data_IF_354743034769
#
_entry.id   IF_354743034769
#
_cell.length_a   1.000
_cell.length_b   1.000
_cell.length_c   1.000
_cell.angle_alpha   90.00
_cell.angle_beta   90.00
_cell.angle_gamma   90.00
#
_symmetry.space_group_name_H-M   'P 1'
#
loop_
_entity.id
_entity.type
_entity.pdbx_description
1 polymer ?
#
# COMPACT_ATOMS: atom_id res chain seq x y z
N UNK A 1 -27.08 0.00 18.60
CA UNK A 1 -27.45 -0.22 17.23
C UNK A 1 -27.32 1.24 16.99
N UNK A 2 -28.58 1.75 17.12
CA UNK A 2 -29.14 3.13 16.58
C UNK A 2 -27.95 3.97 16.06
N UNK A 3 -27.04 3.83 17.55
CA UNK A 3 -26.28 5.23 17.23
C UNK A 3 -24.94 4.88 16.23
N UNK A 4 -24.88 3.45 16.34
CA UNK A 4 -23.65 3.38 15.33
C UNK A 4 -24.02 3.74 13.83
N UNK A 5 -25.39 3.47 13.29
CA UNK A 5 -26.15 3.86 12.17
C UNK A 5 -26.23 5.26 12.06
N UNK A 6 -26.54 6.25 13.10
CA UNK A 6 -26.95 7.84 13.34
C UNK A 6 -25.42 8.53 12.89
N UNK A 7 -24.36 8.04 13.11
CA UNK A 7 -22.88 8.51 13.29
C UNK A 7 -21.64 8.19 12.16
N UNK A 8 -22.51 6.90 11.23
CA UNK A 8 -22.14 6.29 10.01
C UNK A 8 -21.58 8.03 8.98
N UNK A 9 -22.82 9.36 8.84
CA UNK A 9 -22.88 9.51 7.80
C UNK A 9 -21.95 10.89 8.23
N UNK A 10 -21.83 10.83 9.55
CA UNK A 10 -20.30 11.90 9.91
C UNK A 10 -18.80 11.33 9.95
N UNK A 11 -18.98 9.96 9.91
CA UNK A 11 -17.46 9.61 9.72
C UNK A 11 -17.40 9.27 8.37
N UNK A 12 -18.76 8.82 7.02
CA UNK A 12 -18.68 9.41 5.84
C UNK A 12 -18.18 10.74 5.50
N UNK A 13 -18.59 12.24 6.02
CA UNK A 13 -18.27 13.00 5.68
C UNK A 13 -17.08 13.50 6.38
N UNK A 14 -16.25 12.65 6.53
CA UNK A 14 -14.71 12.82 7.57
C UNK A 14 -13.38 12.70 5.83
N UNK A 15 -12.88 13.92 5.36
CA UNK A 15 -11.93 13.80 4.96
C UNK A 15 -10.61 13.13 5.31
N UNK A 16 -10.51 13.24 6.48
CA UNK A 16 -9.32 12.31 7.25
C UNK A 16 -9.29 11.19 7.02
N UNK A 17 -10.72 10.23 7.38
CA UNK A 17 -11.37 9.12 7.26
C UNK A 17 -10.86 8.73 6.12
N UNK A 18 -11.36 9.08 4.93
CA UNK A 18 -11.34 8.80 3.50
C UNK A 18 -9.63 8.42 2.91
N UNK A 19 -8.91 9.82 3.80
CA UNK A 19 -7.50 9.90 3.22
C UNK A 19 -6.77 9.03 3.63
N UNK A 20 -6.82 8.68 4.81
CA UNK A 20 -6.46 7.42 5.93
C UNK A 20 -6.48 6.07 4.96
N UNK A 21 -8.08 5.67 4.89
CA UNK A 21 -8.49 4.67 3.91
C UNK A 21 -8.07 4.19 2.83
N UNK A 22 -8.17 5.68 1.89
CA UNK A 22 -7.33 5.40 0.46
C UNK A 22 -5.99 5.07 0.44
N UNK A 23 -5.23 5.75 1.47
CA UNK A 23 -3.55 6.00 1.64
C UNK A 23 -3.43 4.38 2.06
N UNK A 24 -4.18 3.29 2.95
CA UNK A 24 -4.03 2.22 3.23
C UNK A 24 -4.56 1.13 1.77
N UNK A 25 -5.58 1.46 1.07
CA UNK A 25 -6.22 0.79 0.38
C UNK A 25 -5.19 1.00 -0.98
N UNK A 26 -4.49 2.02 -2.05
CA UNK A 26 -3.76 2.20 -2.35
C UNK A 26 -2.19 1.15 -2.24
N UNK A 27 -1.64 1.45 -0.97
CA UNK A 27 -0.46 0.90 -0.80
C UNK A 27 -0.61 -0.86 -0.65
N UNK A 28 -1.96 -1.06 -0.02
CA UNK A 28 -2.41 -2.78 0.21
C UNK A 28 -2.37 -3.01 -1.60
N UNK A 29 -3.03 -1.94 -2.72
CA UNK A 29 -3.57 -2.32 -4.14
C UNK A 29 -2.30 -2.93 -4.61
N UNK A 30 -1.27 -2.18 -4.35
CA UNK A 30 0.48 -2.41 -5.07
C UNK A 30 0.97 -3.75 -4.58
N UNK A 31 0.37 -4.32 -3.24
CA UNK A 31 0.91 -5.56 -3.09
C UNK A 31 -0.16 -6.45 -3.92
N UNK A 32 -1.13 -6.71 -3.80
CA UNK A 32 -2.56 -7.27 -4.19
C UNK A 32 -1.76 -7.41 -5.77
N UNK A 33 -1.84 -6.11 -6.51
CA UNK A 33 -1.22 -6.11 -7.62
C UNK A 33 -0.04 -7.14 -8.32
N UNK A 34 0.94 -7.05 -7.14
CA UNK A 34 1.96 -8.20 -7.14
C UNK A 34 1.19 -9.48 -7.38
N UNK A 35 0.55 -9.62 -5.75
CA UNK A 35 -0.01 -11.08 -6.01
C UNK A 35 -0.46 -11.96 -7.50
N UNK A 36 -1.37 -10.70 -7.54
CA UNK A 36 -1.64 -10.99 -9.03
C UNK A 36 -1.26 -11.31 -9.96
N UNK A 37 -0.11 -10.77 -10.47
CA UNK A 37 1.17 -10.41 -11.34
C UNK A 37 2.56 -11.53 -11.09
N UNK A 38 2.86 -12.16 -10.12
CA UNK A 38 4.06 -12.71 -9.68
C UNK A 38 4.47 -13.76 -10.03
N UNK A 39 3.23 -14.49 -10.06
CA UNK A 39 3.94 -16.00 -10.67
C UNK A 39 3.60 -15.87 -12.20
N UNK A 40 2.64 -15.35 -12.58
CA UNK A 40 3.36 -14.82 -14.28
C UNK A 40 4.56 -14.41 -14.57
N UNK A 41 5.01 -13.39 -13.59
CA UNK A 41 7.24 -12.64 -14.03
C UNK A 41 7.69 -13.99 -13.65
N UNK A 42 7.57 -14.30 -12.69
CA UNK A 42 8.31 -15.52 -11.98
C UNK A 42 7.87 -17.02 -13.23
N UNK A 43 7.34 -17.35 -13.51
CA UNK A 43 6.85 -18.11 -15.18
C UNK A 43 7.63 -17.62 -15.76
N UNK A 44 7.17 -16.33 -16.54
CA UNK A 44 7.21 -16.26 -18.17
C UNK A 44 8.22 -15.30 -18.37
N UNK A 45 8.50 -14.52 -17.86
CA UNK A 45 9.66 -13.54 -17.60
C UNK A 45 11.15 -14.73 -17.39
N UNK A 46 11.15 -14.90 -15.96
CA UNK A 46 12.11 -15.44 -15.29
C UNK A 46 12.68 -16.96 -15.43
N UNK A 47 11.65 -17.88 -16.21
CA UNK A 47 11.49 -19.16 -16.40
C UNK A 47 11.83 -19.80 -14.79
N UNK A 48 11.34 -19.19 -13.71
CA UNK A 48 11.54 -19.79 -12.27
C UNK A 48 10.93 -21.20 -12.46
N UNK A 49 11.27 -22.19 -11.63
CA UNK A 49 10.47 -23.48 -11.10
C UNK A 49 9.58 -23.21 -10.11
N UNK A 50 8.31 -23.39 -10.14
CA UNK A 50 7.38 -23.26 -9.02
C UNK A 50 7.95 -23.00 -7.66
N UNK A 51 9.17 -24.21 -7.22
CA UNK A 51 9.59 -24.51 -6.02
C UNK A 51 10.01 -22.68 -5.57
N UNK A 52 11.36 -22.27 -6.61
CA UNK A 52 12.11 -21.51 -6.85
C UNK A 52 11.04 -20.40 -6.43
N UNK A 53 10.42 -20.01 -7.71
CA UNK A 53 8.90 -18.90 -7.64
C UNK A 53 9.10 -18.83 -6.34
N UNK A 54 8.23 -19.95 -5.15
CA UNK A 54 7.53 -19.72 -3.95
C UNK A 54 8.20 -18.86 -3.02
N UNK A 55 9.86 -18.84 -3.15
CA UNK A 55 10.58 -18.71 -2.48
C UNK A 55 11.00 -17.23 -2.63
N UNK A 56 10.72 -17.08 -3.78
CA UNK A 56 11.40 -15.18 -4.09
C UNK A 56 9.96 -14.43 -3.84
N UNK A 57 8.33 -14.96 -4.26
CA UNK A 57 6.99 -14.99 -3.65
C UNK A 57 6.88 -14.41 -2.17
N UNK A 58 7.91 -15.02 -1.37
CA UNK A 58 7.59 -14.77 -0.07
C UNK A 58 8.40 -13.72 0.86
N UNK A 59 10.26 -13.45 -0.07
CA UNK A 59 10.70 -12.24 0.19
C UNK A 59 10.30 -11.16 0.46
N UNK A 60 9.23 -10.43 -0.11
CA UNK A 60 8.67 -9.07 0.17
C UNK A 60 7.60 -9.15 1.50
N UNK A 61 7.41 -10.48 1.97
CA UNK A 61 6.80 -10.62 3.29
C UNK A 61 8.05 -10.22 4.13
N UNK A 62 9.60 -10.48 3.83
CA UNK A 62 9.86 -10.03 5.08
C UNK A 62 10.33 -8.56 5.07
N UNK A 63 10.28 -8.25 3.79
CA UNK A 63 10.24 -6.49 4.07
C UNK A 63 8.53 -5.52 4.92
N UNK A 64 7.71 -6.61 4.50
CA UNK A 64 6.45 -5.86 5.41
C UNK A 64 6.70 -6.48 6.39
N UNK A 65 7.23 -7.25 7.35
CA UNK A 65 7.28 -7.68 8.99
C UNK A 65 8.68 -6.67 9.66
N UNK A 66 9.20 -6.23 8.88
CA UNK A 66 10.10 -5.28 9.22
C UNK A 66 9.93 -4.14 9.59
N UNK A 67 9.41 -3.54 8.01
CA UNK A 67 8.55 -1.84 8.15
C UNK A 67 7.48 -2.53 9.39
N UNK A 68 6.52 -3.26 9.71
CA UNK A 68 5.25 -3.16 10.26
C UNK A 68 6.01 -3.47 11.87
N UNK A 69 7.19 -3.94 12.15
CA UNK A 69 7.96 -3.94 13.30
C UNK A 69 8.27 -2.35 13.70
N UNK A 70 8.99 -1.49 12.44
CA UNK A 70 9.35 -0.22 12.77
C UNK A 70 8.13 0.07 13.16
N UNK A 71 7.04 0.24 12.47
CA UNK A 71 6.28 1.31 12.98
C UNK A 71 5.07 1.06 14.20
N UNK A 72 5.38 -0.71 14.54
CA UNK A 72 4.96 -0.30 16.24
C UNK A 72 6.38 0.17 16.99
N UNK A 73 6.94 0.29 16.70
CA UNK A 73 8.29 0.91 17.64
C UNK A 73 8.17 2.19 17.57
N UNK A 74 8.31 3.00 16.04
CA UNK A 74 8.34 4.32 16.07
C UNK A 74 7.05 5.25 15.99
N UNK A 75 6.15 5.00 15.79
CA UNK A 75 4.99 5.83 15.92
C UNK A 75 4.13 6.77 16.83
N UNK A 76 4.66 6.12 18.00
CA UNK A 76 4.31 6.83 18.93
C UNK A 76 5.38 7.92 19.30
N UNK A 77 6.37 7.86 18.54
CA UNK A 77 7.80 8.77 19.22
C UNK A 77 7.57 9.95 17.80
N UNK A 78 7.38 9.26 16.55
CA UNK A 78 7.71 10.07 15.06
C UNK A 78 5.88 10.69 14.76
N UNK A 79 4.81 10.05 15.20
CA UNK A 79 3.86 10.25 14.83
C UNK A 79 3.31 9.56 13.48
N UNK A 80 2.06 8.87 13.01
CA UNK A 80 1.63 8.44 12.56
C UNK A 80 1.50 8.76 11.18
N UNK A 81 1.71 10.23 10.66
CA UNK A 81 1.60 11.05 9.40
C UNK A 81 2.85 10.82 8.85
N UNK A 82 4.29 11.24 9.40
CA UNK A 82 5.46 11.17 9.05
C UNK A 82 5.99 9.92 8.83
N UNK A 83 5.27 8.86 9.67
CA UNK A 83 5.59 7.30 9.27
C UNK A 83 5.23 6.74 8.23
N UNK A 84 3.52 7.43 7.97
CA UNK A 84 3.30 6.82 6.45
C UNK A 84 3.80 7.50 5.23
N UNK A 85 4.35 8.40 5.19
CA UNK A 85 4.62 9.56 4.84
C UNK A 85 6.21 8.68 4.14
N UNK A 86 6.73 8.78 4.85
CA UNK A 86 8.17 7.63 5.20
C UNK A 86 8.24 6.61 4.49
N UNK A 87 7.17 5.71 4.64
CA UNK A 87 6.95 4.34 4.15
C UNK A 87 6.28 4.58 2.76
N UNK A 88 5.28 5.56 2.10
CA UNK A 88 4.95 5.76 0.82
C UNK A 88 6.05 6.10 0.42
N UNK A 89 7.04 7.16 0.99
CA UNK A 89 8.08 6.98 -0.19
C UNK A 89 9.18 6.27 -0.21
N UNK A 90 9.31 4.99 0.40
CA UNK A 90 10.25 4.06 0.25
C UNK A 90 9.60 3.41 -0.75
N UNK A 91 8.28 3.23 -0.67
CA UNK A 91 7.21 2.32 -1.68
C UNK A 91 7.54 3.18 -2.89
N UNK A 92 7.92 4.11 -3.31
CA UNK A 92 7.91 4.75 -4.71
C UNK A 92 9.12 4.43 -5.13
N UNK A 93 10.55 4.77 -4.09
CA UNK A 93 11.33 4.61 -4.57
C UNK A 93 11.93 3.16 -4.95
N UNK A 94 11.43 1.98 -3.88
CA UNK A 94 11.55 0.39 -4.73
C UNK A 94 10.91 0.56 -5.48
N UNK A 95 9.83 1.36 -6.03
CA UNK A 95 8.98 0.88 -7.50
C UNK A 95 9.79 1.43 -8.67
N UNK A 96 10.01 3.19 -8.09
CA UNK A 96 10.66 3.26 -9.16
C UNK A 96 12.36 2.96 -9.36
N UNK A 97 12.86 2.22 -8.95
CA UNK A 97 14.09 1.65 -8.64
C UNK A 97 13.63 0.30 -9.70
N UNK A 98 13.15 -0.23 -9.37
CA UNK A 98 12.11 -1.47 -9.85
C UNK A 98 12.07 -1.31 -11.41
N UNK A 99 11.55 -0.28 -11.91
CA UNK A 99 11.09 0.58 -13.13
C UNK A 99 12.40 0.90 -14.26
N UNK A 100 13.39 1.27 -13.25
CA UNK A 100 14.32 1.64 -13.69
C UNK A 100 15.53 0.70 -13.95
N UNK A 101 15.64 -0.17 -13.31
CA UNK A 101 16.68 -1.31 -13.66
C UNK A 101 15.35 -2.18 -14.62
N UNK A 102 14.46 -2.11 -14.50
CA UNK A 102 13.90 -2.99 -15.78
C UNK A 102 14.42 -2.42 -16.95
N UNK A 103 14.16 -1.34 -16.65
CA UNK A 103 14.48 -0.18 -18.79
C UNK A 103 16.09 -0.02 -18.88
N UNK A 104 16.85 -0.74 -17.95
CA UNK A 104 18.44 -0.13 -18.23
C UNK A 104 19.50 -1.19 -18.19
N UNK A 105 18.62 -2.48 -17.49
CA UNK A 105 19.29 -3.94 -17.40
C UNK A 105 19.26 -4.85 -18.04
N UNK A 106 19.51 -5.93 -18.00
CA UNK A 106 18.65 -7.16 -18.21
C UNK A 106 17.67 -7.34 -16.82
N UNK A 107 16.99 -8.03 -17.04
CA UNK A 107 15.83 -8.25 -15.76
C UNK A 107 16.44 -9.76 -14.82
N UNK A 108 17.14 -9.71 -14.02
CA UNK A 108 17.27 -10.64 -13.03
C UNK A 108 16.23 -10.69 -11.92
N UNK A 109 16.20 -11.95 -11.31
CA UNK A 109 14.74 -12.48 -10.72
C UNK A 109 15.33 -11.26 -9.22
N UNK A 110 16.41 -11.71 -8.90
CA UNK A 110 16.62 -10.75 -7.10
C UNK A 110 16.79 -9.37 -7.24
N UNK A 111 16.37 -8.74 -8.70
CA UNK A 111 16.09 -7.11 -8.76
C UNK A 111 14.72 -6.28 -8.96
N UNK A 112 13.89 -7.58 -9.53
CA UNK A 112 12.62 -7.02 -9.22
C UNK A 112 12.13 -7.97 -7.76
N UNK A 113 11.91 -9.08 -7.20
CA UNK A 113 11.57 -9.27 -5.82
C UNK A 113 12.56 -8.59 -4.55
N UNK A 114 13.38 -8.17 -4.69
CA UNK A 114 14.40 -7.53 -4.18
C UNK A 114 14.24 -6.23 -4.29
N UNK A 115 13.22 -5.20 -5.09
CA UNK A 115 12.52 -3.62 -5.41
C UNK A 115 11.41 -4.25 -4.37
N UNK A 116 10.44 -5.35 -4.82
CA UNK A 116 9.01 -5.22 -4.48
C UNK A 116 9.68 -5.81 -2.56
N UNK A 117 10.37 -6.03 -2.34
CA UNK A 117 10.75 -6.12 -0.85
C UNK A 117 10.70 -5.13 -0.46
N UNK A 118 11.73 -4.13 -0.36
CA UNK A 118 11.85 -2.33 -0.22
C UNK A 118 10.02 -2.05 -0.56
N UNK A 119 9.53 -2.26 -1.26
CA UNK A 119 8.12 -1.66 -1.23
C UNK A 119 7.43 -2.44 -0.51
N UNK A 120 7.21 -3.65 0.19
CA UNK A 120 7.12 -4.42 1.23
C UNK A 120 7.51 -3.42 2.86
N UNK A 121 8.47 -3.32 2.46
CA UNK A 121 9.19 -2.23 3.84
C UNK A 121 8.28 -0.98 3.92
N UNK A 122 8.12 -0.42 2.89
CA UNK A 122 7.36 0.40 2.75
C UNK A 122 5.53 0.54 2.93
N UNK A 123 5.12 -0.58 3.04
CA UNK A 123 3.69 -0.91 3.28
C UNK A 123 3.56 -1.15 4.26
N UNK A 124 4.57 -1.87 5.33
CA UNK A 124 4.62 -2.07 6.56
C UNK A 124 4.88 -1.12 7.36
N UNK A 125 5.18 0.27 6.93
CA UNK A 125 5.47 1.35 7.37
C UNK A 125 4.29 2.16 7.30
N UNK A 126 3.15 2.04 5.95
CA UNK A 126 1.65 2.66 5.32
C UNK A 126 0.97 2.12 6.07
N UNK A 127 0.49 0.40 5.84
CA UNK A 127 -0.77 0.17 6.05
C UNK A 127 -1.09 0.44 7.78
N UNK A 128 -0.23 -0.30 8.77
CA UNK A 128 -0.61 -0.26 10.34
C UNK A 128 -0.68 1.19 11.15
N UNK A 129 -0.20 2.36 10.17
CA UNK A 129 -0.05 3.79 10.71
C UNK A 129 -1.71 4.22 10.40
N UNK A 130 -1.79 4.00 9.33
CA UNK A 130 -3.05 4.18 8.27
C UNK A 130 -4.06 4.06 9.11
N UNK A 131 -4.13 2.22 9.24
CA UNK A 131 -5.38 1.84 10.06
C UNK A 131 -4.97 2.43 11.51
N UNK A 132 -4.64 3.09 12.06
CA UNK A 132 -4.31 3.41 13.53
C UNK A 132 -5.09 4.77 13.07
N UNK A 133 -4.44 5.74 11.92
CA UNK A 133 -4.97 6.94 11.68
C UNK A 133 -6.64 6.93 11.82
N UNK A 134 -6.84 6.36 10.94
CA UNK A 134 -8.40 5.98 9.98
C UNK A 134 -8.88 5.93 11.46
N UNK A 135 -8.80 5.00 12.36
CA UNK A 135 -9.47 4.99 13.66
C UNK A 135 -9.80 6.14 14.67
N UNK A 136 -8.30 7.06 14.79
CA UNK A 136 -8.36 7.85 15.45
C UNK A 136 -9.07 9.24 14.70
N UNK A 137 -9.54 9.42 14.18
CA UNK A 137 -10.30 10.43 13.21
C UNK A 137 -11.98 10.24 14.17
N UNK A 138 -12.14 9.70 14.50
CA UNK A 138 -13.68 9.62 15.25
C UNK A 138 -13.60 8.05 16.43
N UNK A 139 -12.90 8.24 17.26
CA UNK A 139 -12.50 7.31 18.92
C UNK A 139 -14.08 6.67 18.73
N UNK A 140 -14.94 6.95 19.14
CA UNK A 140 -16.26 6.91 19.30
C UNK A 140 -16.93 5.75 18.36
N UNK A 141 -16.09 5.73 16.99
CA UNK A 141 -16.70 4.86 15.77
C UNK A 141 -15.68 4.08 14.92
N UNK A 142 -14.64 3.67 15.71
CA UNK A 142 -13.37 3.18 15.86
C UNK A 142 -13.79 1.32 14.85
N UNK A 143 -14.67 1.11 15.34
CA UNK A 143 -14.90 -0.29 15.17
C UNK A 143 -15.60 -0.21 13.46
N UNK A 144 -16.55 0.65 13.15
CA UNK A 144 -17.09 1.01 12.21
C UNK A 144 -16.66 1.63 11.06
N UNK A 145 -14.94 2.38 11.65
CA UNK A 145 -14.10 2.81 10.48
C UNK A 145 -13.43 1.74 10.26
N UNK A 146 -12.76 0.62 10.88
CA UNK A 146 -11.85 -0.05 11.10
C UNK A 146 -12.59 -1.22 10.04
N UNK A 147 -14.15 -1.72 10.32
CA UNK A 147 -14.98 -2.00 8.59
C UNK A 147 -14.89 -1.52 7.63
N UNK A 148 -15.61 -0.68 7.53
CA UNK A 148 -15.40 0.02 6.32
C UNK A 148 -14.14 0.05 5.88
N UNK A 149 -13.39 0.79 6.45
CA UNK A 149 -11.65 0.30 6.06
C UNK A 149 -11.09 -0.93 5.65
N UNK A 150 -11.59 -1.85 6.14
CA UNK A 150 -11.19 -3.23 5.63
C UNK A 150 -11.92 -3.68 4.88
N UNK A 151 -13.29 -3.37 4.09
CA UNK A 151 -13.98 -3.10 3.21
C UNK A 151 -12.97 -2.74 2.10
N UNK A 152 -12.68 -1.88 2.06
CA UNK A 152 -12.50 -0.89 0.94
C UNK A 152 -10.75 -1.24 0.51
N UNK A 153 -10.58 -1.98 1.90
CA UNK A 153 -8.88 -2.39 1.47
C UNK A 153 -9.01 -4.12 0.69
N UNK A 154 -9.92 -4.87 1.21
CA UNK A 154 -10.04 -5.94 0.82
C UNK A 154 -10.57 -6.41 -1.03
N UNK A 155 -11.71 -5.50 -0.87
CA UNK A 155 -12.41 -4.89 -2.27
C UNK A 155 -11.41 -4.27 -3.30
N UNK A 156 -11.17 -3.11 -2.87
CA UNK A 156 -10.06 -2.98 -3.73
C UNK A 156 -9.39 -3.35 -4.20
N UNK A 157 -8.54 -3.84 -3.27
CA UNK A 157 -7.36 -5.23 -3.54
C UNK A 157 -7.75 -6.32 -4.40
N UNK A 158 -9.12 -6.88 -4.58
CA UNK A 158 -8.97 -7.66 -4.95
C UNK A 158 -9.74 -7.45 -6.73
N UNK A 159 -10.58 -6.34 -6.85
CA UNK A 159 -10.37 -5.68 -8.09
C UNK A 159 -9.16 -5.31 -8.81
N UNK A 160 -7.99 -4.72 -7.81
CA UNK A 160 -7.02 -4.54 -8.53
C UNK A 160 -5.99 -5.78 -8.92
N UNK A 161 -6.16 -6.59 -7.99
CA UNK A 161 -5.68 -8.32 -8.36
C UNK A 161 -5.97 -8.29 -9.81
N UNK A 162 -7.88 -9.01 -9.68
CA UNK A 162 -7.84 -9.45 -10.79
C UNK A 162 -7.96 -8.83 -11.87
N UNK A 163 -7.92 -7.40 -11.76
CA UNK A 163 -7.59 -6.40 -13.17
C UNK A 163 -6.59 -6.70 -13.69
N UNK A 164 -6.07 -7.04 -12.75
CA UNK A 164 -3.95 -6.68 -13.07
C UNK A 164 -3.73 -7.96 -13.93
N UNK A 165 -4.30 -9.26 -13.49
CA UNK A 165 -4.06 -10.83 -13.64
C UNK A 165 -4.50 -10.25 -15.36
N UNK A 166 -5.59 -9.99 -15.43
CA UNK A 166 -6.03 -9.94 -16.49
C UNK A 166 -5.76 -8.73 -17.87
N UNK A 167 -4.90 -8.25 -17.39
CA UNK A 167 -4.50 -7.45 -18.11
C UNK A 167 -2.74 -7.71 -18.46
N UNK A 168 -1.68 -8.86 -17.90
CA UNK A 168 -0.96 -9.53 -17.93
C UNK A 168 -1.45 -10.16 -19.63
N UNK A 169 -0.72 -9.50 -20.42
CA UNK A 169 -0.02 -10.43 -21.79
C UNK A 169 1.07 -10.37 -21.91
N UNK A 170 1.53 -11.78 -22.75
CA UNK A 170 2.86 -12.39 -22.97
C UNK A 170 3.43 -11.36 -23.82
N UNK A 171 4.36 -10.90 -23.01
CA UNK A 171 5.67 -9.57 -23.74
C UNK A 171 5.66 -8.25 -23.82
N UNK A 172 4.56 -7.78 -23.01
CA UNK A 172 4.44 -6.65 -22.32
C UNK A 172 3.68 -6.91 -20.65
N UNK A 173 3.25 -7.42 -19.93
CA UNK A 173 2.96 -8.12 -18.47
C UNK A 173 3.68 -7.07 -17.52
N UNK A 174 5.48 -7.51 -17.85
CA UNK A 174 6.25 -7.19 -17.19
C UNK A 174 5.87 -5.54 -16.33
N UNK A 175 6.39 -5.03 -17.59
CA UNK A 175 6.10 -3.70 -17.45
C UNK A 175 5.05 -2.94 -17.23
N UNK A 176 4.05 -3.50 -17.59
CA UNK A 176 2.45 -3.31 -16.92
C UNK A 176 2.11 -3.62 -16.10
N UNK A 177 2.63 -4.87 -15.01
CA UNK A 177 2.77 -4.83 -13.55
C UNK A 177 3.29 -3.63 -13.08
N UNK A 178 4.82 -3.34 -13.53
CA UNK A 178 5.59 -2.66 -12.32
C UNK A 178 4.96 -1.33 -12.70
N UNK A 179 4.35 -1.12 -13.91
CA UNK A 179 3.32 0.57 -13.73
C UNK A 179 2.12 0.30 -12.88
N UNK A 180 1.42 -0.60 -12.87
CA UNK A 180 0.32 -0.64 -12.01
C UNK A 180 0.79 -0.10 -10.60
N UNK A 181 1.86 -1.05 -9.82
CA UNK A 181 2.19 -1.08 -8.58
C UNK A 181 3.05 0.28 -8.19
N UNK A 182 3.57 0.78 -9.45
CA UNK A 182 3.98 2.65 -9.39
C UNK A 182 3.17 3.64 -9.19
N UNK A 183 1.96 3.58 -10.16
CA UNK A 183 0.82 4.03 -9.93
C UNK A 183 0.13 4.18 -8.40
N UNK A 184 -0.45 3.03 -7.66
CA UNK A 184 -0.46 2.44 -6.73
C UNK A 184 0.41 3.18 -5.44
N UNK A 185 1.91 2.87 -5.57
CA UNK A 185 2.92 3.80 -4.63
C UNK A 185 2.58 5.25 -4.87
N UNK A 186 2.76 5.96 -6.02
CA UNK A 186 2.51 7.21 -5.91
C UNK A 186 0.88 8.02 -5.49
N UNK A 187 0.02 7.36 -6.14
CA UNK A 187 -1.64 7.41 -5.37
C UNK A 187 -1.07 7.76 -3.88
N UNK A 188 -0.75 6.45 -2.79
CA UNK A 188 -0.53 6.62 -1.81
C UNK A 188 0.21 7.69 -1.33
N UNK A 189 1.48 7.96 -1.92
CA UNK A 189 1.68 9.87 -1.59
C UNK A 189 1.00 10.68 -1.56
N UNK A 190 0.00 10.39 -2.79
CA UNK A 190 -0.75 11.42 -2.73
C UNK A 190 -1.68 12.06 -1.89
N UNK A 191 -2.28 10.70 -1.84
CA UNK A 191 -3.31 10.69 -0.23
C UNK A 191 -2.83 10.78 1.01
N UNK A 192 -1.64 10.32 1.34
CA UNK A 192 -0.79 11.21 2.43
C UNK A 192 -0.71 12.37 2.81
N UNK A 193 -0.19 13.19 1.65
CA UNK A 193 0.19 14.54 1.56
C UNK A 193 -1.34 14.85 1.89
N UNK A 194 -2.67 14.62 1.10
CA UNK A 194 -3.39 15.57 1.13
C UNK A 194 -4.07 15.38 2.74
N UNK A 195 -4.34 14.04 3.60
CA UNK A 195 -4.40 13.96 5.01
C UNK A 195 -3.56 15.00 5.93
N UNK A 196 -2.01 15.41 5.69
CA UNK A 196 -1.21 16.18 6.26
C UNK A 196 -1.68 17.36 6.01
N UNK A 197 -2.13 18.20 4.64
CA UNK A 197 -2.09 19.28 4.39
C UNK A 197 -3.58 19.62 5.20
N UNK A 198 -4.47 18.44 5.15
CA UNK A 198 -6.25 18.82 5.76
C UNK A 198 -5.70 18.89 7.14
N UNK A 199 -4.85 18.19 7.98
CA UNK A 199 -4.28 17.89 9.04
C UNK A 199 -4.19 19.60 9.97
N UNK A 200 -2.77 19.76 9.25
CA UNK A 200 -2.43 21.36 9.47
C UNK A 200 -3.44 22.26 9.27
N UNK A 201 -4.43 22.54 8.61
CA UNK A 201 -5.37 23.50 7.70
C UNK A 201 -6.38 23.79 9.02
N UNK A 202 -6.85 22.36 9.74
CA UNK A 202 -7.85 22.46 10.62
C UNK A 202 -6.87 23.00 12.21
N UNK A 203 -5.86 22.69 12.48
CA UNK A 203 -5.05 22.85 13.19
C UNK A 203 -4.88 24.35 13.36
N UNK A 204 -4.58 25.15 12.42
CA UNK A 204 -4.85 26.56 12.26
C UNK A 204 -6.38 27.29 12.58
N UNK A 205 -7.13 26.22 11.87
CA UNK A 205 -8.33 26.65 12.37
C UNK A 205 -8.79 27.08 13.97
N UNK A 206 -8.50 26.41 14.59
CA UNK A 206 -8.31 26.51 16.20
C UNK A 206 -7.99 26.86 16.98
N UNK A 207 -6.82 27.73 16.30
CA UNK A 207 -6.16 29.07 17.03
C UNK A 207 -6.35 30.15 16.26
#
# INVERSE_FOLDING_TARGET
MTEQFHAYPELLKSRRFWGYSLTAAFSAGAYYAYLGGAAYIGRELFDLSPDVLGLYIAVPTIGYVVGNGLSGRFSMSFGIDKMILVGAVVTVFGMTTCLFLFLSTNPIPISFFGCVCIMGLGNGLVIPNSNAGMMSVRPKLAGSASGLGGALNTGGGAIIATGTAAVLIPGTGALTLILIMLVSCVMTILTIAYVIKRTQILEREEV
#
